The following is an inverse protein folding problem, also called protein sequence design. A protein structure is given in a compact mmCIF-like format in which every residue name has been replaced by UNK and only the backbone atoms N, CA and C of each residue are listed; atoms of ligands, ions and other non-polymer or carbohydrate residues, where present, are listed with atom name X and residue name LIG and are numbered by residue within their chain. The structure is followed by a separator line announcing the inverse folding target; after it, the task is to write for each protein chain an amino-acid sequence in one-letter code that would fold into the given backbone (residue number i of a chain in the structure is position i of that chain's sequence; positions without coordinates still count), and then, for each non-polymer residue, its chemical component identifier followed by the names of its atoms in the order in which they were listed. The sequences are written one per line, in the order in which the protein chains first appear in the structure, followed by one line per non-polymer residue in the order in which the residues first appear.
data_IF_816738062757
#
_entry.id   IF_816738062757
#
_cell.length_a   1.000
_cell.length_b   1.000
_cell.length_c   1.000
_cell.angle_alpha   90.00
_cell.angle_beta   90.00
_cell.angle_gamma   90.00
#
_symmetry.space_group_name_H-M   'P 1'
#
loop_
_entity.id
_entity.type
_entity.pdbx_description
1 polymer ?
#
# COMPACT_ATOMS: atom_id res chain seq x y z
N UNK A 1 19.05 17.96 8.82
CA UNK A 1 18.41 17.06 8.71
C UNK A 1 17.14 16.45 9.45
N UNK A 2 15.89 16.63 8.80
CA UNK A 2 14.99 16.36 9.75
C UNK A 2 15.03 15.08 10.43
N UNK A 3 14.98 14.99 11.86
CA UNK A 3 15.10 13.73 12.48
C UNK A 3 13.70 12.68 11.60
N UNK A 4 14.02 11.27 12.05
CA UNK A 4 12.68 10.35 11.45
C UNK A 4 11.65 10.93 12.22
N UNK A 5 10.70 11.62 12.39
CA UNK A 5 9.56 12.02 12.88
C UNK A 5 8.79 10.44 13.38
N UNK A 6 8.35 9.84 14.19
CA UNK A 6 7.27 9.21 14.44
C UNK A 6 5.49 9.04 13.34
N UNK A 7 5.94 10.05 12.40
CA UNK A 7 4.78 10.71 11.80
C UNK A 7 4.92 10.04 10.22
N UNK A 8 6.57 9.11 9.41
CA UNK A 8 6.14 8.76 8.43
C UNK A 8 6.98 7.55 9.13
N UNK A 9 6.59 6.08 9.45
CA UNK A 9 6.34 4.90 9.06
C UNK A 9 6.33 4.49 8.20
N UNK A 10 7.42 3.47 7.83
CA UNK A 10 7.60 2.74 6.48
C UNK A 10 7.97 1.12 7.35
N UNK A 11 7.08 -0.23 7.15
CA UNK A 11 7.78 -1.44 7.34
C UNK A 11 8.45 -1.69 6.17
N UNK A 12 10.29 -2.16 6.65
CA UNK A 12 10.58 -3.30 5.63
C UNK A 12 10.45 -3.93 5.06
N UNK A 13 9.54 -5.19 5.80
CA UNK A 13 8.66 -5.97 5.25
C UNK A 13 7.45 -5.37 4.80
N UNK A 14 7.33 -4.44 4.20
CA UNK A 14 5.91 -3.74 3.71
C UNK A 14 4.87 -4.94 3.03
N UNK A 15 6.00 -5.42 1.79
CA UNK A 15 5.16 -6.93 1.54
C UNK A 15 4.25 -7.94 2.13
N UNK A 16 4.43 -8.08 3.06
CA UNK A 16 3.48 -8.84 4.01
C UNK A 16 2.26 -8.14 4.65
N UNK A 17 2.26 -6.84 4.37
CA UNK A 17 1.10 -6.05 4.39
C UNK A 17 0.23 -5.98 3.58
N UNK A 18 -0.52 -7.32 3.26
CA UNK A 18 -1.47 -7.07 2.08
C UNK A 18 -2.19 -6.28 1.45
N UNK A 19 -2.84 -5.45 2.24
CA UNK A 19 -3.40 -3.51 2.18
C UNK A 19 -1.86 -2.71 1.53
N UNK A 20 -1.43 -2.89 2.10
CA UNK A 20 -0.62 -1.85 1.20
C UNK A 20 -0.32 -2.71 0.04
N UNK A 21 0.03 -3.84 -0.38
CA UNK A 21 0.10 -4.01 -1.55
C UNK A 21 -1.03 -3.70 -2.14
N UNK A 22 -1.99 -4.05 -1.98
CA UNK A 22 -3.31 -3.99 -2.81
C UNK A 22 -3.53 -2.48 -3.06
N UNK A 23 -3.11 -1.56 -2.07
CA UNK A 23 -2.67 0.08 -2.42
C UNK A 23 -2.08 0.64 -3.78
N UNK A 24 -1.08 0.21 -3.20
CA UNK A 24 0.72 0.20 -4.08
C UNK A 24 -0.01 -0.03 -5.52
N UNK A 25 -0.88 -1.23 -5.49
CA UNK A 25 -1.05 -2.09 -6.96
C UNK A 25 -1.88 -0.89 -7.46
N UNK A 26 -3.41 -0.29 -7.01
CA UNK A 26 -4.17 0.51 -7.27
C UNK A 26 -3.66 1.95 -7.41
N UNK A 27 -2.58 2.36 -6.89
CA UNK A 27 -1.92 3.42 -7.29
C UNK A 27 -0.86 3.10 -8.95
N UNK A 28 0.15 1.79 -9.31
CA UNK A 28 0.12 1.61 -10.54
C UNK A 28 -0.77 1.47 -11.69
N UNK A 29 -1.78 0.75 -10.97
CA UNK A 29 -2.84 0.57 -12.45
C UNK A 29 -3.48 2.34 -12.69
N UNK A 30 -3.72 3.24 -11.48
CA UNK A 30 -4.25 4.80 -12.04
C UNK A 30 -3.27 5.35 -12.42
N UNK A 31 -1.78 5.22 -12.32
CA UNK A 31 -0.50 5.66 -13.17
C UNK A 31 -0.70 5.15 -14.49
N UNK A 32 -0.71 3.74 -14.94
CA UNK A 32 -1.15 3.34 -16.15
C UNK A 32 -1.92 4.08 -17.23
N UNK A 33 -3.53 4.36 -16.64
CA UNK A 33 -4.48 4.89 -17.09
C UNK A 33 -4.11 6.89 -17.41
N UNK A 34 -3.58 7.30 -15.92
CA UNK A 34 -3.39 8.66 -15.93
C UNK A 34 -1.98 8.89 -17.10
N UNK A 35 -1.30 8.31 -17.37
CA UNK A 35 0.12 8.20 -17.83
C UNK A 35 -0.17 7.90 -19.62
N UNK A 36 -0.85 7.30 -19.73
CA UNK A 36 -1.32 6.57 -21.34
C UNK A 36 -0.91 7.57 -22.09
N UNK A 37 0.17 8.13 -22.92
CA UNK A 37 0.21 8.96 -24.23
C UNK A 37 -0.61 9.22 -25.02
N UNK A 38 -1.68 8.03 -24.86
CA UNK A 38 -2.98 8.24 -26.20
C UNK A 38 -4.04 8.55 -25.70
N UNK A 39 -4.29 8.32 -24.34
CA UNK A 39 -5.78 7.99 -23.95
C UNK A 39 -5.89 9.30 -22.90
N UNK A 40 -4.43 9.91 -22.42
CA UNK A 40 -4.48 10.47 -20.91
C UNK A 40 -4.28 12.18 -22.07
N UNK A 41 -5.13 13.35 -21.04
CA UNK A 41 -4.80 14.46 -21.05
C UNK A 41 -3.53 14.86 -20.86
N UNK A 42 -3.00 15.89 -21.22
CA UNK A 42 -1.66 17.08 -20.47
C UNK A 42 -1.49 17.10 -18.94
N UNK A 43 -2.97 17.17 -18.26
CA UNK A 43 -2.97 17.41 -16.99
C UNK A 43 -3.47 16.14 -16.34
N UNK A 44 -3.06 14.84 -17.17
CA UNK A 44 -3.19 13.34 -16.09
C UNK A 44 -2.15 13.24 -14.87
N UNK A 45 -0.61 13.67 -15.58
CA UNK A 45 0.44 13.47 -14.75
C UNK A 45 -0.08 14.13 -12.85
N UNK A 46 -0.77 15.58 -13.33
CA UNK A 46 -0.85 16.28 -12.00
C UNK A 46 -1.76 15.41 -11.70
N UNK A 47 -3.43 15.06 -12.12
CA UNK A 47 -3.92 14.47 -11.56
C UNK A 47 -3.64 13.41 -10.33
N UNK A 48 -2.51 12.18 -11.39
CA UNK A 48 -2.45 11.12 -10.95
C UNK A 48 -1.96 11.50 -9.26
N UNK A 49 -0.69 12.64 -9.25
CA UNK A 49 -0.17 13.01 -7.91
C UNK A 49 -1.36 13.61 -6.63
N UNK A 50 -2.10 13.93 -7.71
CA UNK A 50 -3.12 15.36 -6.65
C UNK A 50 -4.04 14.23 -5.83
N UNK A 51 -4.87 12.93 -6.33
CA UNK A 51 -5.66 12.15 -6.80
C UNK A 51 -5.55 11.18 -5.92
N UNK A 52 -4.41 10.58 -6.44
CA UNK A 52 -3.84 8.66 -5.89
C UNK A 52 -2.86 9.01 -5.27
N UNK A 53 -1.38 9.82 -5.30
CA UNK A 53 -0.21 9.30 -4.91
C UNK A 53 -0.44 10.13 -3.64
N UNK A 54 -0.65 10.95 -3.92
CA UNK A 54 -0.36 12.08 -1.89
C UNK A 54 -1.13 11.69 -0.60
N UNK A 55 -2.71 11.22 -1.65
CA UNK A 55 -3.85 10.66 -0.41
C UNK A 55 -3.10 9.41 0.21
N UNK A 56 -2.94 8.79 -0.75
CA UNK A 56 -2.79 7.22 -0.55
C UNK A 56 -1.05 7.17 0.15
N UNK A 57 -0.28 7.87 -0.13
CA UNK A 57 0.84 7.90 0.37
C UNK A 57 0.79 8.50 2.09
N UNK A 58 -0.07 9.31 1.88
CA UNK A 58 -0.48 10.52 3.85
C UNK A 58 -1.00 9.16 4.36
N UNK A 59 -2.12 8.26 3.78
CA UNK A 59 -2.46 7.24 4.45
C UNK A 59 -1.63 6.20 4.82
N UNK A 60 -1.18 5.82 4.33
CA UNK A 60 0.63 4.54 4.38
C UNK A 60 1.24 5.07 5.53
N UNK A 61 1.70 6.35 4.83
CA UNK A 61 2.94 6.97 6.18
C UNK A 61 2.13 7.46 7.42
N UNK A 62 0.82 7.75 7.59
CA UNK A 62 -0.47 8.09 8.51
C UNK A 62 0.53 7.32 10.36
N UNK A 63 0.48 7.82 11.44
CA UNK A 63 0.42 7.08 12.54
C UNK A 63 -0.65 6.25 13.24
N UNK A 64 -1.73 6.64 11.92
CA UNK A 64 -2.81 5.14 12.21
C UNK A 64 -2.96 4.52 10.99
N UNK A 65 -2.21 4.56 10.39
CA UNK A 65 -1.69 4.04 8.91
C UNK A 65 -1.67 2.46 9.44
N UNK A 66 -1.33 1.35 8.36
CA UNK A 66 -1.52 0.33 8.14
C UNK A 66 0.65 -0.39 8.91
N UNK A 67 1.02 0.80 8.83
CA UNK A 67 2.54 0.52 10.05
C UNK A 67 2.54 0.90 11.59
N UNK A 68 1.53 1.41 11.80
CA UNK A 68 1.19 1.50 13.16
C UNK A 68 2.13 0.61 14.08
N UNK A 69 1.80 -0.46 13.97
CA UNK A 69 2.23 -1.59 14.49
C UNK A 69 3.74 -1.98 14.29
N UNK A 70 4.14 -1.01 13.53
CA UNK A 70 5.94 -1.47 13.33
C UNK A 70 6.62 -0.50 13.51
N UNK A 71 8.11 -0.35 13.93
CA UNK A 71 8.70 0.05 14.38
C UNK A 71 10.21 -0.47 13.88
N UNK A 72 11.33 0.61 13.96
CA UNK A 72 12.70 0.20 13.62
C UNK A 72 13.11 -1.40 13.84
N UNK A 73 13.10 -2.01 12.77
CA UNK A 73 13.37 -3.48 13.22
C UNK A 73 12.07 -4.22 13.75
N UNK A 74 11.01 -3.90 14.06
CA UNK A 74 9.73 -4.86 14.73
C UNK A 74 9.21 -4.76 13.29
N UNK A 75 8.39 -6.04 13.13
CA UNK A 75 7.50 -6.48 12.36
C UNK A 75 6.05 -6.68 13.02
N UNK A 76 4.81 -6.06 12.88
CA UNK A 76 3.65 -6.49 13.28
C UNK A 76 2.67 -6.02 12.87
N UNK A 77 1.73 -7.20 12.16
CA UNK A 77 0.56 -7.09 11.40
C UNK A 77 -0.55 -7.12 12.69
N UNK A 78 -1.42 -6.16 12.96
CA UNK A 78 -2.22 -5.94 13.78
C UNK A 78 -3.57 -6.24 12.87
N UNK A 79 -3.57 -6.27 11.30
CA UNK A 79 -4.87 -7.07 10.81
C UNK A 79 -4.87 -8.33 10.53
N UNK A 80 -6.01 -8.61 11.43
CA UNK A 80 -6.34 -10.05 10.99
C UNK A 80 -6.56 -10.40 10.07
N UNK A 81 -5.73 -11.00 9.24
CA UNK A 81 -6.08 -11.11 7.60
C UNK A 81 -7.94 -12.07 8.26
N UNK A 82 -8.46 -12.51 7.58
CA UNK A 82 -9.45 -12.64 7.73
C UNK A 82 -8.85 -14.47 7.35
N UNK A 83 -9.27 -15.50 8.00
CA UNK A 83 -8.11 -16.53 8.22
C UNK A 83 -8.76 -17.62 6.69
N UNK A 84 -7.17 -17.98 5.99
CA UNK A 84 -7.26 -18.20 4.80
C UNK A 84 -8.60 -18.95 4.49
N UNK A 85 -9.57 -18.87 4.36
CA UNK A 85 -10.26 -19.32 3.79
C UNK A 85 -10.16 -20.59 2.95
N UNK A 86 -10.26 -21.86 3.20
CA UNK A 86 -9.94 -23.37 2.90
C UNK A 86 -10.12 -22.79 1.33
N UNK A 87 -9.45 -22.82 0.88
CA UNK A 87 -9.43 -22.51 -0.70
C UNK A 87 -9.87 -23.78 -1.59
N UNK A 88 -11.21 -24.22 -2.12
CA UNK A 88 -11.41 -25.41 -2.20
C UNK A 88 -11.10 -26.36 -3.20
N UNK A 89 -9.33 -26.22 -3.00
CA UNK A 89 -8.53 -26.57 -3.89
C UNK A 89 -7.33 -27.38 -2.95
N UNK A 90 -7.39 -27.37 -2.15
CA UNK A 90 -6.16 -28.01 -0.96
C UNK A 90 -7.82 -29.49 -1.17
N UNK A 91 -6.40 -30.35 -1.78
CA UNK A 91 -7.04 -31.88 -1.77
C UNK A 91 -6.20 -32.61 -0.86
N UNK A 92 -6.54 -33.18 0.78
CA UNK A 92 -6.01 -33.52 1.50
C UNK A 92 -5.68 -35.23 0.66
N UNK A 93 -4.38 -34.99 0.45
CA UNK A 93 -4.31 -36.90 0.05
C UNK A 93 -3.84 -37.50 1.53
N UNK A 94 -4.13 -39.02 1.56
CA UNK A 94 -4.18 -39.54 2.90
C UNK A 94 -2.56 -39.75 3.57
#
# INVERSE_FOLDING_TARGET
LAEPSADARWCHLWMEHTVVVARLHALWLAWQELTDPTTCGYTGPSIWHRDHLDPCMRELRGSEGPFKGCTKGEHQIAHRLPGLVPSAWRQETP
#
